data_IF_057701430343
#
_entry.id   IF_057701430343
#
_cell.length_a   1.000
_cell.length_b   1.000
_cell.length_c   1.000
_cell.angle_alpha   90.00
_cell.angle_beta   90.00
_cell.angle_gamma   90.00
#
_symmetry.space_group_name_H-M   'P 1'
#
loop_
_entity.id
_entity.type
_entity.pdbx_description
1 polymer ?
#
# COMPACT_ATOMS: atom_id res chain seq x y z
N UNK A 1 0.13 -8.74 17.48
CA UNK A 1 -0.37 -7.72 18.32
C UNK A 1 -1.44 -7.11 16.38
N UNK A 2 -2.25 -7.20 15.90
CA UNK A 2 -2.76 -7.17 14.44
C UNK A 2 -2.85 -5.95 13.74
N UNK A 3 -2.40 -5.47 12.76
CA UNK A 3 -2.94 -4.62 11.76
C UNK A 3 -4.16 -4.08 11.94
N UNK A 4 -5.11 -4.38 12.45
CA UNK A 4 -6.00 -3.42 13.04
C UNK A 4 -5.53 -2.48 13.88
N UNK A 5 -4.75 -2.43 14.78
CA UNK A 5 -4.57 -1.45 15.39
C UNK A 5 -3.73 -0.02 14.80
N UNK A 6 -3.48 -0.46 13.90
CA UNK A 6 -2.29 1.01 13.20
C UNK A 6 -3.35 1.32 12.12
N UNK A 7 -4.34 0.53 11.84
CA UNK A 7 -5.48 1.53 11.00
C UNK A 7 -5.81 2.55 11.38
N UNK A 8 -6.33 1.83 12.71
CA UNK A 8 -7.36 2.80 13.68
C UNK A 8 -5.94 4.19 14.17
N UNK A 9 -4.90 3.78 14.52
CA UNK A 9 -4.01 4.89 14.85
C UNK A 9 -3.69 5.95 13.77
N UNK A 10 -3.70 5.23 12.43
CA UNK A 10 -3.55 6.39 11.74
C UNK A 10 -4.61 7.14 11.41
N UNK A 11 -6.26 6.54 11.84
CA UNK A 11 -7.26 7.20 11.65
C UNK A 11 -7.64 8.43 13.04
N UNK A 12 -6.38 8.56 13.86
CA UNK A 12 -6.44 8.53 16.04
C UNK A 12 -5.89 9.64 15.98
N UNK A 13 -4.57 9.83 14.50
CA UNK A 13 -3.99 11.18 14.80
C UNK A 13 -4.42 12.96 14.00
N UNK A 14 -5.01 13.61 15.01
CA UNK A 14 -5.87 14.87 14.65
C UNK A 14 -7.00 15.28 14.34
N UNK A 15 -7.97 15.63 15.08
CA UNK A 15 -9.27 16.32 15.36
C UNK A 15 -10.00 16.59 14.35
N UNK A 16 -9.42 16.37 12.62
CA UNK A 16 -10.59 16.10 11.56
C UNK A 16 -10.72 15.31 10.85
N UNK A 17 -10.73 14.16 11.88
CA UNK A 17 -10.85 12.76 11.39
C UNK A 17 -12.01 12.24 11.33
N UNK A 18 -12.52 12.78 12.06
CA UNK A 18 -14.33 11.70 12.59
C UNK A 18 -15.34 12.05 11.45
N UNK A 19 -14.96 13.02 10.56
CA UNK A 19 -15.82 12.93 9.02
C UNK A 19 -15.56 12.12 8.04
N UNK A 20 -14.26 11.59 7.85
CA UNK A 20 -13.97 10.46 6.71
C UNK A 20 -14.05 9.25 7.20
N UNK A 21 -14.26 8.67 8.58
CA UNK A 21 -13.90 7.39 8.69
C UNK A 21 -15.76 6.50 8.15
N UNK A 22 -16.54 7.87 8.33
CA UNK A 22 -17.97 7.23 8.04
C UNK A 22 -18.10 7.42 6.06
N UNK A 23 -17.62 7.84 5.50
CA UNK A 23 -17.77 8.08 3.86
C UNK A 23 -17.29 6.66 3.39
N UNK A 24 -16.08 5.74 3.48
CA UNK A 24 -15.43 4.58 3.28
C UNK A 24 -16.83 3.79 3.03
N UNK A 25 -17.76 3.47 4.05
CA UNK A 25 -19.08 2.79 4.10
C UNK A 25 -20.52 3.43 2.96
N UNK A 26 -20.10 4.53 3.37
CA UNK A 26 -21.05 5.36 1.98
C UNK A 26 -20.38 4.96 0.13
N UNK A 27 -19.01 5.15 0.21
CA UNK A 27 -18.85 4.69 -1.17
C UNK A 27 -18.70 3.41 -1.47
N UNK A 28 -18.52 2.33 -0.32
CA UNK A 28 -18.10 1.37 -1.05
C UNK A 28 -18.84 0.18 -0.30
N UNK A 29 -19.90 0.36 0.54
CA UNK A 29 -20.92 -0.28 1.22
C UNK A 29 -22.00 -0.63 0.56
N UNK A 30 -22.40 -1.65 -0.27
CA UNK A 30 -23.26 -2.17 -1.14
C UNK A 30 -23.21 -3.54 -1.47
N UNK A 31 -24.01 -4.11 -2.40
CA UNK A 31 -23.93 -5.47 -2.97
C UNK A 31 -22.43 -5.30 -3.84
N UNK A 32 -21.91 -6.53 -3.69
CA UNK A 32 -20.80 -6.93 -4.48
C UNK A 32 -21.17 -6.96 -6.14
N UNK A 33 -21.34 -6.48 -6.52
CA UNK A 33 -21.77 -5.98 -8.07
C UNK A 33 -20.59 -7.20 -8.78
N UNK A 34 -19.24 -7.20 -8.51
CA UNK A 34 -18.36 -7.81 -9.27
C UNK A 34 -17.33 -8.66 -8.27
N UNK A 35 -17.20 -9.70 -8.55
CA UNK A 35 -16.31 -10.13 -7.78
C UNK A 35 -14.93 -10.58 -8.47
N UNK A 36 -13.92 -10.09 -8.09
CA UNK A 36 -12.91 -9.90 -8.85
C UNK A 36 -11.73 -11.04 -8.06
N UNK A 37 -11.72 -12.22 -9.12
CA UNK A 37 -11.11 -13.48 -9.04
C UNK A 37 -9.35 -13.02 -9.01
N UNK A 38 -8.71 -12.92 -7.61
CA UNK A 38 -7.15 -12.38 -7.68
C UNK A 38 -6.52 -13.51 -8.11
N UNK A 39 -5.22 -13.61 -8.74
CA UNK A 39 -4.24 -14.76 -8.77
C UNK A 39 -3.39 -15.59 -7.39
N UNK A 40 -3.77 -16.48 -7.60
CA UNK A 40 -2.89 -17.39 -6.55
C UNK A 40 -1.37 -16.46 -6.28
N UNK A 41 -0.46 -15.65 -7.38
CA UNK A 41 0.68 -15.28 -7.15
C UNK A 41 0.29 -13.43 -7.34
N UNK A 42 0.73 -12.73 -6.81
CA UNK A 42 1.14 -11.44 -6.89
C UNK A 42 2.17 -10.68 -6.67
N UNK A 43 2.94 -10.00 -7.57
CA UNK A 43 4.11 -9.34 -7.56
C UNK A 43 3.67 -8.39 -6.47
N UNK A 44 4.74 -7.69 -5.53
CA UNK A 44 4.43 -6.42 -4.64
C UNK A 44 4.63 -5.23 -5.67
N UNK A 45 3.02 -4.53 -5.80
CA UNK A 45 2.32 -4.54 -4.03
C UNK A 45 0.94 -5.44 -4.50
N UNK A 46 0.42 -6.10 -3.34
CA UNK A 46 -0.67 -6.37 -3.36
C UNK A 46 -2.16 -6.53 -3.50
N UNK A 47 -2.67 -6.76 -4.28
CA UNK A 47 -4.23 -6.23 -4.48
C UNK A 47 -4.81 -7.04 -3.02
N UNK A 48 -5.46 -6.76 -2.42
CA UNK A 48 -6.22 -7.44 -1.44
C UNK A 48 -7.65 -7.27 -1.06
N UNK A 49 -8.68 -7.82 -0.82
CA UNK A 49 -10.17 -7.30 -0.74
C UNK A 49 -9.96 -6.81 0.65
N UNK A 50 -10.69 -5.72 0.92
CA UNK A 50 -10.45 -5.13 2.02
C UNK A 50 -10.96 -5.84 3.46
N UNK A 51 -10.12 -5.42 4.69
CA UNK A 51 -10.55 -6.19 5.55
C UNK A 51 -11.64 -6.21 6.18
N UNK A 52 -12.14 -5.00 6.18
CA UNK A 52 -14.04 -4.49 6.84
C UNK A 52 -15.15 -5.25 5.71
N UNK A 53 -15.72 -6.51 6.65
CA UNK A 53 -16.47 -7.18 5.76
C UNK A 53 -17.62 -6.18 5.43
N UNK A 54 -18.07 -5.02 5.69
CA UNK A 54 -18.98 -4.79 5.25
C UNK A 54 -18.40 -3.70 4.24
N UNK A 55 -17.54 -3.20 3.58
CA UNK A 55 -16.87 -3.15 1.99
C UNK A 55 -17.00 -3.68 1.10
N UNK A 56 -17.84 -3.95 -0.12
CA UNK A 56 -17.12 -4.33 -1.88
C UNK A 56 -16.11 -3.69 -2.14
N UNK A 57 -14.96 -4.07 -1.66
CA UNK A 57 -13.92 -3.21 -2.10
C UNK A 57 -12.48 -4.25 -2.25
N UNK A 58 -11.45 -3.98 -2.76
CA UNK A 58 -10.14 -4.35 -2.45
C UNK A 58 -9.20 -2.65 -2.78
N UNK A 59 -7.98 -3.22 -1.53
CA UNK A 59 -7.38 -2.47 -1.23
C UNK A 59 -5.68 -2.55 -1.77
N UNK A 60 -4.98 -1.77 -1.93
CA UNK A 60 -3.66 -1.68 -2.00
C UNK A 60 -2.83 -0.95 -0.58
N UNK A 61 -2.06 -1.84 -0.15
CA UNK A 61 -1.67 -0.89 1.17
C UNK A 61 0.08 -1.42 0.34
N UNK A 62 0.83 -0.25 0.12
CA UNK A 62 2.53 -0.30 0.05
C UNK A 62 3.20 0.96 0.72
N UNK A 63 4.71 0.71 -0.12
CA UNK A 63 5.59 1.66 0.38
C UNK A 63 6.16 1.69 -1.18
N UNK A 64 6.19 2.79 -1.77
CA UNK A 64 6.73 3.35 -3.09
C UNK A 64 8.01 3.86 -2.94
N UNK A 65 8.75 3.71 -3.74
CA UNK A 65 10.21 4.66 -4.36
C UNK A 65 9.57 6.02 -5.38
N UNK A 66 10.45 6.82 -5.55
CA UNK A 66 9.66 8.32 -6.34
C UNK A 66 9.71 8.08 -7.73
N UNK A 67 10.04 7.18 -8.34
CA UNK A 67 10.15 6.12 -9.83
C UNK A 67 8.51 5.43 -9.35
N UNK A 68 7.92 4.55 -8.33
CA UNK A 68 7.21 3.76 -8.56
C UNK A 68 6.36 4.51 -8.11
N UNK A 69 5.99 5.64 -7.05
CA UNK A 69 5.32 6.58 -7.00
C UNK A 69 4.84 7.34 -8.01
N UNK A 70 5.34 7.99 -9.57
CA UNK A 70 4.99 8.44 -10.51
C UNK A 70 4.25 7.54 -11.51
N UNK A 71 5.06 6.22 -11.21
CA UNK A 71 4.07 5.52 -12.39
C UNK A 71 2.88 5.20 -11.67
N UNK A 72 2.33 5.15 -10.46
CA UNK A 72 1.09 4.92 -9.95
C UNK A 72 0.14 6.11 -10.27
N UNK A 73 0.53 7.12 -9.97
CA UNK A 73 0.34 8.63 -10.27
C UNK A 73 -0.24 8.54 -12.09
N UNK A 74 0.15 8.05 -13.02
CA UNK A 74 0.52 7.62 -14.07
C UNK A 74 -0.92 7.06 -14.35
N UNK A 75 -0.50 5.63 -13.73
CA UNK A 75 -1.80 4.89 -13.78
C UNK A 75 -2.88 5.29 -13.68
N UNK A 76 -3.39 5.97 -12.32
CA UNK A 76 -4.48 5.91 -11.53
C UNK A 76 -5.24 7.68 -12.86
N UNK A 77 -4.20 8.46 -13.67
CA UNK A 77 -4.50 9.13 -14.80
C UNK A 77 -5.00 8.56 -16.13
N UNK A 78 -4.50 7.89 -16.33
CA UNK A 78 -4.55 6.76 -17.48
C UNK A 78 -5.82 5.93 -17.14
N UNK A 79 -6.20 5.48 -15.69
CA UNK A 79 -7.78 4.97 -15.33
C UNK A 79 -8.37 6.22 -15.69
N UNK A 80 -8.37 7.22 -15.63
CA UNK A 80 -9.55 8.29 -15.75
C UNK A 80 -9.63 8.81 -14.86
N UNK A 81 -8.62 8.56 -13.36
CA UNK A 81 -9.16 9.51 -12.19
C UNK A 81 -7.97 10.47 -11.81
N UNK A 82 -8.66 11.66 -12.08
CA UNK A 82 -8.19 13.25 -11.88
C UNK A 82 -7.39 13.02 -10.86
N UNK A 83 -5.97 13.00 -10.69
CA UNK A 83 -5.53 13.47 -9.39
C UNK A 83 -5.14 14.78 -9.01
N UNK A 84 -5.67 15.25 -8.08
CA UNK A 84 -4.89 16.70 -7.81
C UNK A 84 -3.87 16.86 -6.94
N UNK A 85 -2.64 17.25 -7.69
CA UNK A 85 -1.33 17.86 -7.46
C UNK A 85 -0.38 16.85 -6.68
N UNK A 86 0.88 17.00 -6.96
CA UNK A 86 1.72 16.68 -5.92
C UNK A 86 1.40 16.76 -4.38
N UNK A 87 0.77 17.37 -3.86
CA UNK A 87 0.78 18.17 -2.78
C UNK A 87 0.80 16.50 -1.77
N UNK A 88 1.51 16.35 -0.66
CA UNK A 88 1.73 15.69 0.19
C UNK A 88 2.24 16.18 2.04
N UNK A 89 0.95 15.80 2.31
CA UNK A 89 0.10 14.32 2.46
C UNK A 89 -1.22 14.59 1.74
N UNK A 90 -1.56 13.70 1.09
CA UNK A 90 -2.99 13.39 0.39
C UNK A 90 -4.08 12.84 1.13
N UNK A 91 -5.34 12.84 1.40
CA UNK A 91 -6.33 11.70 1.89
C UNK A 91 -7.65 12.34 1.13
N UNK A 92 -7.92 11.49 0.37
CA UNK A 92 -9.22 12.21 -0.41
C UNK A 92 -10.07 11.03 -1.31
N UNK A 93 -10.60 11.33 -2.01
CA UNK A 93 -11.71 10.51 -2.69
C UNK A 93 -11.52 11.47 -4.17
N UNK A 94 -10.92 10.23 -5.35
CA UNK A 94 -10.95 10.86 -6.49
C UNK A 94 -12.04 9.73 -7.33
N UNK A 95 -12.30 10.87 -8.22
CA UNK A 95 -13.88 10.50 -8.83
C UNK A 95 -13.17 10.27 -10.36
N UNK A 96 -13.86 9.30 -11.01
CA UNK A 96 -13.19 8.79 -12.28
C UNK A 96 -14.37 10.09 -13.27
N UNK A 97 -13.66 10.51 -14.36
CA UNK A 97 -13.86 11.72 -15.21
C UNK A 97 -15.48 11.05 -16.00
N UNK A 98 -15.49 9.65 -16.02
CA UNK A 98 -16.82 9.55 -17.13
C UNK A 98 -17.63 8.73 -16.45
N UNK A 99 -17.32 7.73 -15.41
CA UNK A 99 -17.91 7.23 -14.73
C UNK A 99 -18.00 6.73 -13.45
N UNK A 100 -18.96 6.28 -12.77
CA UNK A 100 -19.41 6.65 -11.31
C UNK A 100 -18.63 5.39 -10.50
N UNK A 101 -17.53 5.74 -10.51
CA UNK A 101 -16.36 4.88 -10.18
C UNK A 101 -15.62 5.72 -9.36
N UNK A 102 -14.90 5.24 -7.80
CA UNK A 102 -14.44 5.92 -6.98
C UNK A 102 -12.97 5.97 -6.64
N UNK A 103 -12.23 6.06 -6.43
CA UNK A 103 -10.94 5.49 -5.26
C UNK A 103 -10.56 6.79 -4.49
N UNK A 104 -10.77 5.85 -3.44
CA UNK A 104 -9.86 6.47 -1.97
C UNK A 104 -8.56 6.08 -1.88
N UNK A 105 -7.93 7.53 -1.75
CA UNK A 105 -6.47 7.34 -1.37
C UNK A 105 -5.95 8.14 -0.44
N UNK A 106 -4.73 7.62 -0.03
CA UNK A 106 -4.12 8.48 1.14
C UNK A 106 -2.68 7.88 1.01
N UNK A 107 -2.02 8.71 0.66
CA UNK A 107 -0.57 9.17 0.67
C UNK A 107 0.23 9.99 1.44
N UNK A 108 1.11 9.73 1.84
CA UNK A 108 2.07 10.23 2.85
C UNK A 108 3.88 9.68 2.60
N UNK A 109 4.81 10.75 2.93
CA UNK A 109 6.00 10.52 2.57
C UNK A 109 6.14 9.85 3.91
N UNK A 110 7.03 8.66 4.20
CA UNK A 110 7.92 8.10 5.10
C UNK A 110 8.66 7.07 4.40
N UNK A 111 9.51 6.16 5.37
CA UNK A 111 10.56 5.49 5.41
C UNK A 111 11.48 5.72 3.94
N UNK A 112 11.85 6.99 3.86
CA UNK A 112 12.21 7.12 2.56
C UNK A 112 11.53 7.08 1.29
N UNK A 113 10.69 6.78 1.36
CA UNK A 113 9.23 6.75 0.03
C UNK A 113 7.75 7.15 0.37
N UNK A 114 6.92 6.54 -0.18
CA UNK A 114 5.72 7.33 -0.47
C UNK A 114 5.10 5.90 0.13
N UNK A 115 3.91 6.02 1.54
CA UNK A 115 2.96 5.34 1.87
C UNK A 115 2.23 5.47 1.19
N UNK A 116 1.15 4.24 0.56
CA UNK A 116 0.11 4.48 -0.12
C UNK A 116 -0.89 3.68 0.81
N UNK A 117 -2.06 3.91 0.83
CA UNK A 117 -3.25 3.30 0.90
C UNK A 117 -4.65 3.69 -0.14
N UNK A 118 -4.82 2.51 -1.38
CA UNK A 118 -5.49 2.72 -1.92
C UNK A 118 -6.43 2.05 -2.03
N UNK A 119 -7.83 2.54 -1.82
CA UNK A 119 -9.09 1.50 -1.98
C UNK A 119 -10.23 1.20 -3.63
N UNK A 120 -10.57 0.61 -3.86
CA UNK A 120 -11.48 0.84 -4.76
C UNK A 120 -12.34 -0.54 -5.15
N UNK A 121 -13.46 -0.32 -6.12
CA UNK A 121 -13.93 -0.81 -6.30
C UNK A 121 -14.10 -1.45 -8.32
N UNK A 122 -13.33 -0.50 -8.85
CA UNK A 122 -13.37 -0.31 -10.17
C UNK A 122 -12.40 -1.59 -10.77
N UNK A 123 -13.00 -2.19 -11.06
CA UNK A 123 -12.42 -3.97 -11.92
C UNK A 123 -11.27 -3.37 -12.57
N UNK A 124 -11.41 -2.37 -13.53
CA UNK A 124 -10.72 -2.47 -14.67
C UNK A 124 -9.36 -1.68 -13.99
N UNK A 125 -9.54 -0.75 -13.04
CA UNK A 125 -8.51 -0.16 -12.31
C UNK A 125 -7.28 -1.37 -11.34
N UNK A 126 -8.21 -2.38 -11.11
CA UNK A 126 -7.48 -3.33 -10.02
C UNK A 126 -7.12 -4.11 -11.01
N UNK A 127 -7.84 -4.65 -12.52
CA UNK A 127 -6.69 -5.39 -13.43
C UNK A 127 -5.42 -4.92 -13.40
N UNK A 128 -5.21 -3.53 -13.41
CA UNK A 128 -4.08 -2.75 -13.86
C UNK A 128 -2.86 -2.99 -12.80
N UNK A 129 -3.62 -2.40 -11.58
CA UNK A 129 -3.03 -2.78 -10.29
C UNK A 129 -2.67 -4.00 -9.86
N UNK A 130 -3.27 -5.01 -10.25
CA UNK A 130 -2.43 -6.35 -9.98
C UNK A 130 -1.35 -7.14 -10.62
N UNK A 131 -1.20 -5.90 -12.30
CA UNK A 131 0.23 -6.32 -12.81
C UNK A 131 0.93 -5.19 -12.72
N UNK A 132 0.59 -4.24 -12.12
CA UNK A 132 2.12 -3.35 -11.45
C UNK A 132 3.01 -3.63 -9.93
N UNK A 133 4.14 -3.60 -11.20
CA UNK A 133 4.96 -4.38 -9.97
C UNK A 133 6.29 -2.82 -9.44
N UNK A 134 6.08 -3.15 -8.27
CA UNK A 134 7.28 -1.78 -7.83
C UNK A 134 8.08 -2.71 -6.77
N UNK A 135 8.86 -1.80 -5.86
CA UNK A 135 9.60 -2.00 -5.04
C UNK A 135 9.49 -0.93 -3.80
N UNK A 136 9.78 -1.53 -2.50
CA UNK A 136 9.92 0.08 -1.48
C UNK A 136 11.05 0.13 -1.94
N UNK A 137 11.61 1.28 -1.08
CA UNK A 137 13.00 1.91 -1.25
C UNK A 137 13.91 0.95 0.07
N UNK A 138 14.99 0.59 -0.34
CA UNK A 138 15.86 -0.19 0.32
C UNK A 138 16.25 -0.16 1.89
N UNK A 139 15.88 -1.44 2.47
CA UNK A 139 16.14 -1.38 3.70
C UNK A 139 16.89 -0.04 4.56
N UNK A 140 18.04 -0.18 4.14
CA UNK A 140 19.56 0.89 4.22
C UNK A 140 18.69 2.45 3.98
N UNK A 141 17.89 2.31 2.92
CA UNK A 141 17.22 3.93 2.57
C UNK A 141 16.32 4.48 3.57
N UNK A 142 15.40 3.45 4.26
CA UNK A 142 14.83 3.42 5.16
C UNK A 142 14.96 3.58 6.54
N UNK A 143 16.24 3.07 6.98
CA UNK A 143 16.58 2.96 8.16
C UNK A 143 18.33 3.01 7.88
N UNK A 144 19.03 4.10 7.81
CA UNK A 144 20.59 3.86 7.37
C UNK A 144 21.41 3.90 8.62
N UNK A 145 20.35 3.83 9.75
CA UNK A 145 20.92 4.05 11.19
C UNK A 145 20.90 2.72 11.68
N UNK A 146 20.13 1.66 11.08
CA UNK A 146 20.04 0.49 11.47
C UNK A 146 21.54 -0.90 11.30
N UNK A 147 21.64 -1.31 11.97
CA UNK A 147 22.34 -2.52 11.83
C UNK A 147 21.91 -3.59 11.62
N UNK A 148 21.41 -4.22 10.69
CA UNK A 148 20.86 -5.60 10.65
C UNK A 148 21.92 -7.08 11.29
N UNK A 149 23.02 -6.84 11.40
CA UNK A 149 23.53 -8.00 12.57
C UNK A 149 23.39 -7.32 13.60
N UNK A 150 23.17 -6.63 14.32
CA UNK A 150 22.75 -6.27 15.75
C UNK A 150 21.65 -6.37 16.01
N UNK A 151 20.26 -6.49 15.40
CA UNK A 151 19.15 -6.52 15.44
C UNK A 151 18.63 -7.69 15.89
N UNK A 152 17.92 -7.84 17.42
CA UNK A 152 16.97 -8.75 18.05
C UNK A 152 15.48 -9.19 17.61
N UNK A 153 14.78 -8.37 18.48
CA UNK A 153 13.44 -8.87 18.14
C UNK A 153 13.05 -6.80 17.34
N UNK A 154 12.17 -6.95 16.24
CA UNK A 154 11.63 -6.16 16.01
C UNK A 154 11.01 -5.49 16.73
N UNK A 155 10.80 -3.84 16.96
CA UNK A 155 9.66 -2.91 17.47
C UNK A 155 9.59 -2.10 16.59
N UNK A 156 8.24 -1.42 17.00
CA UNK A 156 7.93 0.33 16.33
C UNK A 156 7.75 0.07 15.15
N UNK A 157 8.16 1.28 14.75
CA UNK A 157 8.43 1.59 13.24
C UNK A 157 9.18 0.64 12.64
N UNK A 158 10.33 -0.01 12.77
CA UNK A 158 11.22 -0.86 11.98
C UNK A 158 10.05 -2.10 11.80
N UNK A 159 9.53 -2.67 12.87
CA UNK A 159 8.30 -4.03 12.73
C UNK A 159 7.05 -3.48 12.07
N UNK A 160 6.73 -2.67 12.23
CA UNK A 160 5.51 -1.85 11.46
C UNK A 160 6.07 -1.86 10.14
N UNK A 161 6.95 -1.24 9.35
CA UNK A 161 7.45 -1.18 8.23
C UNK A 161 7.89 -2.68 7.51
N UNK A 162 8.59 -3.64 8.30
CA UNK A 162 8.93 -4.44 7.82
C UNK A 162 7.50 -5.79 7.43
N UNK A 163 6.53 -5.85 8.75
CA UNK A 163 5.45 -6.31 8.35
C UNK A 163 4.42 -5.70 7.08
N UNK A 164 4.39 -4.49 7.21
CA UNK A 164 3.32 -3.68 6.21
C UNK A 164 4.21 -4.24 4.63
N UNK A 165 5.10 -3.41 4.45
CA UNK A 165 5.91 -3.48 3.59
C UNK A 165 7.13 -3.83 3.09
N UNK A 166 8.22 -4.54 3.83
CA UNK A 166 9.19 -5.12 3.53
C UNK A 166 9.04 -6.84 2.66
N UNK A 167 8.55 -7.49 4.17
CA UNK A 167 8.01 -8.69 4.08
C UNK A 167 6.99 -9.37 3.12
N UNK A 168 5.86 -8.49 2.87
CA UNK A 168 4.99 -8.61 1.20
C UNK A 168 5.64 -8.50 0.06
N UNK A 169 6.93 -7.20 -0.19
CA UNK A 169 7.72 -7.02 -0.92
C UNK A 169 9.14 -8.33 -0.94
N UNK A 170 9.14 -8.65 -0.17
CA UNK A 170 10.63 -10.09 0.19
C UNK A 170 9.74 -11.47 -0.61
N UNK A 171 8.88 -11.51 0.15
CA UNK A 171 8.24 -12.87 -0.35
C UNK A 171 7.67 -13.05 -1.79
N UNK A 172 7.73 -11.97 -2.44
CA UNK A 172 7.14 -11.45 -3.88
C UNK A 172 8.34 -11.73 -4.65
N UNK A 173 9.27 -11.59 -4.68
CA UNK A 173 11.01 -12.22 -4.97
C UNK A 173 11.31 -13.54 -5.52
N UNK A 174 11.76 -13.50 -6.53
CA UNK A 174 12.10 -14.80 -6.68
C UNK A 174 13.50 -15.10 -6.33
N UNK A 175 14.58 -16.73 -5.74
CA UNK A 175 15.51 -16.40 -5.41
C UNK A 175 16.34 -15.68 -5.74
N UNK A 176 16.63 -15.91 -7.18
CA UNK A 176 17.77 -14.66 -7.88
C UNK A 176 17.74 -13.30 -7.59
N UNK A 177 16.36 -13.11 -7.66
CA UNK A 177 16.54 -11.53 -7.23
C UNK A 177 16.49 -11.43 -5.37
N UNK A 178 16.17 -12.11 -4.40
CA UNK A 178 16.95 -12.17 -3.30
C UNK A 178 18.33 -12.13 -2.93
N UNK A 179 19.30 -13.05 -4.02
CA UNK A 179 20.57 -12.91 -4.01
C UNK A 179 21.29 -11.43 -4.48
N UNK A 180 20.50 -10.91 -5.19
CA UNK A 180 20.97 -9.49 -5.16
C UNK A 180 21.09 -8.57 -4.10
N UNK A 181 20.66 -8.88 -2.97
CA UNK A 181 20.62 -8.07 -1.99
C UNK A 181 21.91 -8.26 -0.94
N UNK A 182 22.85 -7.54 -0.62
CA UNK A 182 23.59 -8.21 0.65
C UNK A 182 23.65 -8.73 1.63
N UNK A 183 23.95 -9.44 2.05
CA UNK A 183 24.42 -10.99 2.56
C UNK A 183 23.42 -10.58 3.79
N UNK A 184 24.33 -9.19 4.76
CA UNK A 184 23.22 -9.04 6.16
C UNK A 184 21.90 -8.87 5.95
N UNK A 185 21.78 -8.03 5.14
CA UNK A 185 19.92 -7.81 4.48
C UNK A 185 19.90 -9.09 4.34
N UNK A 186 19.86 -10.04 3.52
CA UNK A 186 19.29 -11.32 3.20
C UNK A 186 19.29 -11.90 3.87
N UNK A 187 20.03 -12.17 5.25
CA UNK A 187 19.79 -12.76 6.27
C UNK A 187 19.11 -12.30 7.18
N UNK A 188 18.59 -10.92 7.47
CA UNK A 188 17.92 -10.32 8.19
C UNK A 188 16.43 -10.21 7.55
N UNK A 189 16.09 -10.42 6.28
CA UNK A 189 14.89 -10.46 5.66
C UNK A 189 14.37 -11.87 5.20
N UNK A 190 15.12 -13.08 5.78
CA UNK A 190 14.85 -14.97 5.50
C UNK A 190 14.29 -15.06 7.17
N UNK A 191 15.31 -14.09 7.91
CA UNK A 191 14.15 -13.92 9.70
C UNK A 191 13.53 -13.36 10.07
N UNK A 192 12.95 -12.26 9.44
CA UNK A 192 11.98 -11.45 10.26
C UNK A 192 10.58 -11.26 9.12
#
# INVERSE_FOLDING_TARGET
MGIFNWVKQLFATKATTRSQATDLQALFGGEVTASLTLPHYQAYPLVTPTTETELSAYQLHCLLNDQDKQRLDTLLCQAGFEHVGSDMPFNGVLHHTSLQTTVFLQQYADFAGFCVLLITNDINLLQQLITFKAAPPAPWESFPDVDPDTLGSLQGNLEFWCDAFWRPYWLSLGETERLQYPTNWFEFSEFH
#
